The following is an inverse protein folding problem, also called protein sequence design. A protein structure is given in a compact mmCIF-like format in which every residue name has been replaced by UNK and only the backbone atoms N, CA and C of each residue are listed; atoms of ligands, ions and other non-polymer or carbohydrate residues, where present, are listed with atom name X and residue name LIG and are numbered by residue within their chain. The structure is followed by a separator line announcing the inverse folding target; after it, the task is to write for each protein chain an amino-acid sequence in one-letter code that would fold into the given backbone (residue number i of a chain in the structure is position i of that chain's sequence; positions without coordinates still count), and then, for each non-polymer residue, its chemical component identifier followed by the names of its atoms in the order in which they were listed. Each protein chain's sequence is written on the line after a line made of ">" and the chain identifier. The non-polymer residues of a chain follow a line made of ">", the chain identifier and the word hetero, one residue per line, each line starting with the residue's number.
data_IF_894086715880
#
_entry.id   IF_894086715880
#
_cell.length_a   1.000
_cell.length_b   1.000
_cell.length_c   1.000
_cell.angle_alpha   90.00
_cell.angle_beta   90.00
_cell.angle_gamma   90.00
#
_symmetry.space_group_name_H-M   'P 1'
#
loop_
_entity.id
_entity.type
_entity.pdbx_description
1 polymer ?
#
# COMPACT_ATOMS: atom_id res chain seq x y z
N UNK A 1 -18.84 2.94 14.10
CA UNK A 1 -19.06 2.90 12.53
C UNK A 1 -18.54 3.02 11.70
N UNK A 2 -17.56 2.04 10.96
CA UNK A 2 -16.25 1.93 10.08
C UNK A 2 -16.80 2.51 8.72
N UNK A 3 -16.47 3.95 8.49
CA UNK A 3 -16.79 4.88 7.24
C UNK A 3 -16.08 4.46 6.39
N UNK A 4 -15.45 3.84 6.09
CA UNK A 4 -14.65 3.15 5.33
C UNK A 4 -15.49 2.01 4.12
N UNK A 5 -15.70 1.31 5.43
CA UNK A 5 -17.42 -0.18 4.94
C UNK A 5 -18.22 0.04 4.30
N UNK A 6 -18.59 1.59 5.22
CA UNK A 6 -19.70 2.00 4.90
C UNK A 6 -19.67 3.06 3.36
N UNK A 7 -18.90 3.67 2.54
CA UNK A 7 -18.58 4.20 2.06
C UNK A 7 -18.81 3.40 0.65
N UNK A 8 -17.86 2.21 0.58
CA UNK A 8 -17.45 0.98 0.33
C UNK A 8 -18.77 0.11 -0.47
N UNK A 9 -19.52 -0.20 0.73
CA UNK A 9 -20.68 -1.10 0.57
C UNK A 9 -21.86 0.16 -0.13
N UNK A 10 -21.59 1.33 0.27
CA UNK A 10 -22.61 2.56 -0.38
C UNK A 10 -22.17 2.18 -2.20
N UNK A 11 -21.14 2.58 -2.53
CA UNK A 11 -20.60 2.50 -3.56
C UNK A 11 -21.21 0.97 -5.10
N UNK A 12 -21.07 0.09 -3.83
CA UNK A 12 -21.26 -1.56 -4.51
C UNK A 12 -22.72 -1.15 -4.57
N UNK A 13 -23.54 -0.49 -4.00
CA UNK A 13 -25.16 -0.70 -4.07
C UNK A 13 -25.45 0.60 -4.77
N UNK A 14 -24.86 1.26 -5.64
CA UNK A 14 -25.40 2.22 -6.31
C UNK A 14 -25.72 3.82 -5.66
N UNK A 15 -25.39 3.52 -4.00
CA UNK A 15 -25.74 4.38 -3.67
C UNK A 15 -24.98 6.19 -3.36
N UNK A 16 -25.12 6.87 -3.09
CA UNK A 16 -24.10 8.15 -2.80
C UNK A 16 -23.68 8.24 -1.16
N UNK A 17 -22.71 7.61 -0.81
CA UNK A 17 -22.43 7.84 1.04
C UNK A 17 -21.71 9.29 1.00
N UNK A 18 -21.92 10.18 -0.08
CA UNK A 18 -21.29 11.42 0.63
C UNK A 18 -19.89 11.77 -0.02
N UNK A 19 -19.01 10.70 -0.10
CA UNK A 19 -17.47 10.75 -0.57
C UNK A 19 -17.45 9.36 -1.26
N UNK A 20 -16.57 9.67 -1.99
CA UNK A 20 -15.99 8.12 -2.72
C UNK A 20 -15.23 7.68 -2.35
N UNK A 21 -14.90 6.14 -2.07
CA UNK A 21 -14.37 5.25 -1.35
C UNK A 21 -12.90 5.90 -2.53
N UNK A 22 -11.98 5.24 -1.59
CA UNK A 22 -10.22 5.55 -2.26
C UNK A 22 -9.58 4.29 -2.16
N UNK A 23 -9.37 3.80 -2.96
CA UNK A 23 -8.48 2.18 -3.20
C UNK A 23 -7.22 2.73 -3.74
N UNK A 24 -5.98 3.12 -2.61
CA UNK A 24 -5.09 3.00 -3.00
C UNK A 24 -3.49 2.08 -2.62
N UNK A 25 -2.97 1.10 -3.34
CA UNK A 25 -2.58 0.59 -2.43
C UNK A 25 -3.02 -0.89 -2.40
N UNK A 26 -3.92 -1.28 -2.23
CA UNK A 26 -4.94 -2.59 -2.16
C UNK A 26 -4.46 -3.83 -3.17
N UNK A 27 -4.09 -3.65 -4.11
CA UNK A 27 -3.40 -4.27 -5.23
C UNK A 27 -2.18 -3.87 -5.84
N UNK A 28 -2.20 -4.60 -6.69
CA UNK A 28 -0.73 -3.83 -8.13
C UNK A 28 -1.21 -3.10 -8.86
N UNK A 29 -2.22 -2.87 -9.17
CA UNK A 29 -3.33 -2.19 -10.16
C UNK A 29 -3.34 -0.98 -9.67
N UNK A 30 -3.62 -0.75 -8.23
CA UNK A 30 -3.57 0.65 -7.23
C UNK A 30 -2.28 0.88 -6.61
N UNK A 31 -1.51 0.17 -6.94
CA UNK A 31 0.19 0.47 -6.09
C UNK A 31 0.48 1.89 -6.71
N UNK A 32 1.52 1.96 -6.30
CA UNK A 32 2.79 3.20 -6.59
C UNK A 32 4.18 2.43 -6.22
N UNK A 33 4.93 3.37 -7.02
CA UNK A 33 6.45 2.98 -7.04
C UNK A 33 6.97 3.04 -5.76
N UNK A 34 8.12 2.63 -4.90
CA UNK A 34 8.60 2.42 -3.47
C UNK A 34 9.18 3.80 -3.17
N UNK A 35 9.70 4.16 -4.46
CA UNK A 35 10.03 5.51 -4.27
C UNK A 35 9.14 6.65 -3.42
N UNK A 36 7.74 6.92 -4.53
CA UNK A 36 6.85 7.32 -3.78
C UNK A 36 6.20 7.23 -2.34
N UNK A 37 6.12 5.99 -2.39
CA UNK A 37 6.10 5.77 -0.72
C UNK A 37 6.76 6.20 0.11
N UNK A 38 7.99 5.80 0.01
CA UNK A 38 8.84 6.50 1.01
C UNK A 38 8.74 8.24 1.09
N UNK A 39 8.62 9.13 0.16
CA UNK A 39 8.43 10.12 0.04
C UNK A 39 7.18 10.69 0.73
N UNK A 40 5.84 10.02 0.30
CA UNK A 40 4.78 10.30 1.45
C UNK A 40 5.04 10.17 2.79
N UNK A 41 5.61 8.82 3.29
CA UNK A 41 5.91 8.71 4.86
C UNK A 41 6.68 10.04 5.22
N UNK A 42 7.78 10.49 4.17
CA UNK A 42 8.58 11.56 5.05
C UNK A 42 7.35 13.04 4.80
N UNK A 43 6.59 13.09 4.13
CA UNK A 43 5.85 14.13 3.37
C UNK A 43 5.07 14.62 4.82
N UNK A 44 4.15 12.98 5.48
CA UNK A 44 3.10 12.61 6.55
C UNK A 44 4.20 13.25 7.64
N UNK A 45 5.61 13.17 8.17
CA UNK A 45 6.35 12.95 8.99
C UNK A 45 6.29 11.82 9.82
N UNK A 46 6.09 10.68 8.93
CA UNK A 46 5.93 9.07 9.83
C UNK A 46 7.46 8.69 9.86
N UNK A 47 7.79 8.20 10.91
CA UNK A 47 9.16 7.80 11.13
C UNK A 47 9.83 6.40 9.77
N UNK A 48 11.28 7.32 9.84
CA UNK A 48 12.02 6.29 8.70
C UNK A 48 11.80 4.66 8.72
N UNK A 49 11.65 4.28 7.73
CA UNK A 49 11.97 2.97 7.40
C UNK A 49 11.98 2.17 5.94
N UNK A 50 12.74 1.19 6.22
CA UNK A 50 12.86 0.77 4.47
C UNK A 50 11.26 0.23 4.03
N UNK A 51 11.00 0.46 2.86
CA UNK A 51 10.05 0.58 2.47
C UNK A 51 10.17 -1.21 1.58
N UNK A 52 8.77 -1.40 2.22
CA UNK A 52 8.66 -3.26 1.60
C UNK A 52 8.00 -2.84 0.02
N UNK A 53 8.85 -3.78 -0.66
CA UNK A 53 8.33 -4.57 -2.09
C UNK A 53 7.30 -5.00 -1.88
N UNK A 54 5.74 -4.54 -2.81
CA UNK A 54 4.78 -6.12 -2.97
C UNK A 54 4.96 -6.44 -4.21
N UNK A 55 5.25 -5.92 -5.18
CA UNK A 55 5.29 -6.62 -6.42
C UNK A 55 6.86 -5.91 -6.94
N UNK A 56 7.74 -6.53 -7.57
CA UNK A 56 9.24 -6.42 -7.88
C UNK A 56 9.09 -6.10 -9.18
N UNK A 57 8.02 -6.50 -10.28
CA UNK A 57 8.10 -6.12 -11.60
C UNK A 57 8.16 -4.73 -11.77
N UNK A 58 7.16 -4.06 -10.75
CA UNK A 58 6.92 -2.43 -11.19
C UNK A 58 7.60 -1.70 -9.81
N UNK A 59 8.08 -2.60 -8.91
CA UNK A 59 8.70 -1.85 -7.73
C UNK A 59 8.03 -1.20 -7.16
N UNK A 60 6.74 -1.54 -6.73
CA UNK A 60 5.31 -0.98 -5.61
C UNK A 60 5.82 -1.38 -4.59
N UNK A 61 5.42 -0.13 -3.89
CA UNK A 61 5.82 -0.40 -2.40
C UNK A 61 4.53 0.07 -1.73
N UNK A 62 4.65 -0.96 -0.46
CA UNK A 62 3.45 -1.41 0.57
C UNK A 62 3.00 0.27 1.04
N UNK A 63 2.19 0.02 0.73
CA UNK A 63 1.01 1.00 1.75
C UNK A 63 0.65 0.96 2.81
N UNK A 64 1.94 1.06 3.72
CA UNK A 64 1.47 0.47 5.38
C UNK A 64 -0.06 1.38 6.08
N UNK A 65 -0.23 0.43 7.34
CA UNK A 65 -1.85 0.88 7.97
C UNK A 65 -0.78 2.43 8.15
N UNK A 66 -0.12 3.26 8.56
CA UNK A 66 -0.06 4.41 9.43
C UNK A 66 0.13 5.35 7.95
N UNK A 67 0.34 4.75 6.83
CA UNK A 67 0.46 5.90 5.69
C UNK A 67 -0.99 5.59 4.93
N UNK A 68 -1.50 4.57 5.06
CA UNK A 68 -2.94 4.36 4.78
C UNK A 68 -3.92 5.35 5.72
N UNK A 69 -4.00 5.66 6.43
CA UNK A 69 -4.70 6.47 7.64
C UNK A 69 -4.46 7.96 7.18
N UNK A 70 -3.09 8.49 6.61
CA UNK A 70 -2.78 9.65 6.62
C UNK A 70 -3.51 10.40 4.99
N UNK A 71 -3.28 9.11 4.34
CA UNK A 71 -3.90 9.23 2.66
C UNK A 71 -5.44 8.89 3.28
N UNK A 72 -6.16 8.39 3.82
CA UNK A 72 -7.54 8.24 3.73
C UNK A 72 -7.69 6.73 3.19
N UNK A 73 -7.00 6.23 2.98
CA UNK A 73 -7.42 4.75 2.47
C UNK A 73 -8.50 4.12 2.83
N UNK A 74 -9.52 3.31 2.09
CA UNK A 74 -10.43 2.70 2.20
C UNK A 74 -10.41 1.71 2.29
N UNK A 75 -9.51 1.04 1.65
CA UNK A 75 -9.76 -0.58 1.01
C UNK A 75 -8.45 -1.01 1.51
N UNK A 76 -8.47 -2.60 2.11
CA UNK A 76 -6.74 -2.97 2.49
C UNK A 76 -6.73 -4.05 1.66
N UNK A 77 -5.61 -4.47 1.12
CA UNK A 77 -5.01 -5.65 0.30
C UNK A 77 -5.35 -6.75 1.10
N UNK A 78 -5.81 -8.13 0.75
CA UNK A 78 -5.66 -9.33 1.52
C UNK A 78 -4.21 -10.22 0.40
N UNK A 79 -3.24 -10.71 0.93
CA UNK A 79 -2.64 -11.14 0.20
C UNK A 79 -2.19 -12.58 0.84
N UNK A 80 -1.49 -13.43 0.21
CA UNK A 80 -0.85 -14.98 0.83
C UNK A 80 0.63 -14.60 1.49
N UNK A 81 1.12 -15.51 1.66
CA UNK A 81 2.40 -15.71 2.03
C UNK A 81 3.72 -15.95 1.25
N UNK A 82 2.92 -16.02 0.25
CA UNK A 82 3.67 -16.38 -1.81
C UNK A 82 2.98 -15.38 -2.42
N UNK A 83 4.54 -15.09 -3.19
CA UNK A 83 3.76 -14.22 -4.36
C UNK A 83 3.63 -15.22 -5.46
N UNK A 84 3.95 -14.56 -7.23
CA UNK A 84 3.31 -15.00 -8.23
C UNK A 84 4.48 -16.13 -8.57
N UNK A 85 5.90 -16.04 -7.87
CA UNK A 85 6.87 -17.27 -7.88
C UNK A 85 7.17 -18.13 -7.08
N UNK A 86 5.91 -18.05 -6.22
CA UNK A 86 6.23 -19.09 -4.83
C UNK A 86 6.97 -19.15 -4.11
N UNK A 87 7.51 -17.70 -4.28
CA UNK A 87 8.30 -16.93 -3.03
C UNK A 87 7.47 -16.55 -1.80
N UNK A 88 8.59 -17.25 -0.89
CA UNK A 88 8.10 -16.42 0.56
C UNK A 88 7.94 -14.57 0.74
N UNK A 89 6.77 -14.16 0.95
CA UNK A 89 7.04 -12.82 0.90
C UNK A 89 6.71 -12.49 2.91
N UNK A 90 6.95 -13.52 3.96
CA UNK A 90 6.86 -13.37 4.82
C UNK A 90 8.35 -12.71 5.11
N UNK A 91 9.58 -13.33 4.10
CA UNK A 91 11.15 -13.82 4.64
C UNK A 91 11.72 -12.46 3.88
N UNK A 92 11.53 -11.51 4.16
CA UNK A 92 12.03 -10.08 3.31
C UNK A 92 13.67 -9.71 4.20
N UNK A 93 14.20 -9.35 3.41
CA UNK A 93 15.60 -8.68 3.36
C UNK A 93 15.83 -7.31 3.22
N UNK A 94 16.41 -6.81 4.29
CA UNK A 94 16.86 -4.92 3.52
C UNK A 94 18.16 -4.89 2.36
N UNK A 95 17.70 -4.71 1.23
CA UNK A 95 18.37 -4.31 0.32
C UNK A 95 18.49 -2.61 0.10
N UNK A 96 19.74 -2.52 -0.98
CA UNK A 96 19.90 -0.62 -1.35
C UNK A 96 19.30 -1.00 -3.11
N UNK A 97 18.47 -0.25 -3.15
CA UNK A 97 17.76 -0.17 -4.98
C UNK A 97 19.30 0.86 -5.75
N UNK A 98 19.85 0.68 -6.68
CA UNK A 98 20.79 1.24 -7.94
C UNK A 98 20.45 2.60 -7.62
N UNK A 99 19.02 2.99 -7.05
CA UNK A 99 19.10 4.59 -6.70
C UNK A 99 19.31 4.96 -5.33
N UNK A 100 19.82 4.13 -4.60
CA UNK A 100 20.35 4.33 -3.17
C UNK A 100 19.49 4.39 -2.00
N UNK A 101 18.07 3.85 -2.31
CA UNK A 101 16.90 3.63 -1.23
C UNK A 101 16.92 1.78 -0.87
N UNK A 102 16.45 2.06 0.44
CA UNK A 102 16.55 1.19 1.31
C UNK A 102 15.67 0.46 1.34
N UNK A 103 14.86 -0.35 0.50
CA UNK A 103 13.72 -1.55 0.49
C UNK A 103 14.02 -2.89 1.35
N UNK A 104 13.23 -3.44 1.87
CA UNK A 104 12.61 -4.51 2.38
C UNK A 104 12.02 -5.51 0.86
N UNK A 105 12.97 -6.55 0.76
CA UNK A 105 12.45 -7.46 -0.71
C UNK A 105 12.35 -8.86 -0.11
#
# INVERSE_FOLDING_TARGET
>A
MNRSRDKVRCALNHQNAGSIPVDFGSTAVTGIHCRIVEALRNYYGLAPRPVKIVDAFQMLGEIDAELAEKIGVDCIGIGGPKDIFDLDTTRMHEQTTPWGQRVLV
#
